data_IF_401423486467
#
_entry.id   IF_401423486467
#
_cell.length_a   1.000
_cell.length_b   1.000
_cell.length_c   1.000
_cell.angle_alpha   90.00
_cell.angle_beta   90.00
_cell.angle_gamma   90.00
#
_symmetry.space_group_name_H-M   'P 1'
#
loop_
_entity.id
_entity.type
_entity.pdbx_description
1 polymer ?
#
# COMPACT_ATOMS: atom_id res chain seq x y z
N UNK A 1 -20.41 -2.40 21.56
CA UNK A 1 -20.18 -2.40 20.53
C UNK A 1 -21.05 -1.94 19.06
N UNK A 2 -21.26 -0.66 18.58
CA UNK A 2 -22.04 -0.23 17.77
C UNK A 2 -21.72 -0.38 16.42
N UNK A 3 -22.46 -1.20 14.97
CA UNK A 3 -21.73 -1.70 13.83
C UNK A 3 -22.04 -0.11 13.28
N UNK A 4 -20.74 -0.13 12.52
CA UNK A 4 -21.43 1.17 11.80
C UNK A 4 -20.61 0.74 10.26
N UNK A 5 -21.59 1.05 8.99
CA UNK A 5 -21.29 0.72 8.25
C UNK A 5 -21.21 1.47 7.27
N UNK A 6 -20.40 1.67 6.43
CA UNK A 6 -19.20 3.09 5.41
C UNK A 6 -19.74 2.23 4.10
N UNK A 7 -20.71 3.39 3.39
CA UNK A 7 -20.94 2.77 2.14
C UNK A 7 -20.34 4.00 1.06
N UNK A 8 -19.44 3.28 -0.34
CA UNK A 8 -18.71 4.43 -1.22
C UNK A 8 -19.48 5.17 -2.03
N UNK A 9 -20.98 4.85 -2.39
CA UNK A 9 -21.31 5.46 -3.35
C UNK A 9 -22.74 6.10 -3.01
N UNK A 10 -23.65 6.64 -3.96
CA UNK A 10 -24.39 7.48 -3.36
C UNK A 10 -25.57 6.56 -3.28
N UNK A 11 -26.67 7.39 -2.84
CA UNK A 11 -28.13 6.34 -2.08
C UNK A 11 -28.68 6.61 -1.00
N UNK A 12 -29.87 6.47 -0.40
CA UNK A 12 -30.41 6.15 0.55
C UNK A 12 -30.01 4.84 1.23
N UNK A 13 -29.32 5.03 2.37
CA UNK A 13 -29.33 3.63 3.08
C UNK A 13 -30.24 3.39 4.08
N UNK A 14 -30.74 1.52 4.66
CA UNK A 14 -31.66 1.73 5.93
C UNK A 14 -30.39 1.72 6.39
N UNK A 15 -31.02 1.85 7.80
CA UNK A 15 -30.00 1.99 9.21
C UNK A 15 -30.26 0.57 10.00
N UNK A 16 -31.57 -0.15 9.16
CA UNK A 16 -31.73 -1.62 9.93
C UNK A 16 -31.76 -2.65 9.15
N UNK A 17 -30.95 -3.69 9.30
CA UNK A 17 -31.28 -5.37 9.09
C UNK A 17 -32.15 -5.80 10.01
N UNK A 18 -33.10 -6.63 9.15
CA UNK A 18 -33.94 -7.53 9.61
C UNK A 18 -34.05 -8.87 8.51
N UNK A 19 -33.27 -9.77 9.53
CA UNK A 19 -33.47 -11.21 8.70
C UNK A 19 -33.74 -12.08 9.53
N UNK A 20 -35.27 -12.74 8.46
CA UNK A 20 -36.17 -13.26 8.75
C UNK A 20 -36.35 -14.79 7.86
N UNK A 21 -37.10 -15.58 7.99
CA UNK A 21 -38.53 -16.47 7.20
C UNK A 21 -39.46 -16.39 7.76
N UNK A 22 -40.07 -16.93 6.92
CA UNK A 22 -41.73 -16.71 6.76
C UNK A 22 -42.26 -16.76 8.00
N UNK A 23 -41.81 -17.84 8.74
CA UNK A 23 -42.20 -18.13 10.37
C UNK A 23 -42.09 -17.00 11.37
N UNK A 24 -41.12 -15.49 11.01
CA UNK A 24 -40.83 -14.57 11.85
C UNK A 24 -39.67 -14.13 11.55
N UNK A 25 -39.39 -13.23 12.35
CA UNK A 25 -37.58 -12.20 12.20
C UNK A 25 -37.21 -12.93 13.72
N UNK A 26 -35.70 -13.17 13.15
CA UNK A 26 -35.18 -13.60 13.83
C UNK A 26 -34.07 -12.95 14.29
N UNK A 27 -33.72 -11.77 13.50
CA UNK A 27 -32.81 -11.05 13.65
C UNK A 27 -32.75 -9.28 13.21
N UNK A 28 -32.75 -8.74 14.42
CA UNK A 28 -32.64 -7.36 13.75
C UNK A 28 -31.95 -6.40 14.84
N UNK A 29 -31.11 -5.81 14.25
CA UNK A 29 -30.23 -4.55 14.47
C UNK A 29 -29.95 -3.29 13.62
N UNK A 30 -29.61 -2.21 14.47
CA UNK A 30 -29.98 -1.24 14.02
C UNK A 30 -27.99 -0.70 13.86
N UNK A 31 -27.70 0.13 12.98
CA UNK A 31 -26.32 0.31 12.47
C UNK A 31 -26.29 1.86 11.95
N UNK A 32 -25.02 2.49 12.85
CA UNK A 32 -24.96 3.96 12.04
C UNK A 32 -24.62 3.55 10.33
N UNK A 33 -25.13 4.61 9.62
CA UNK A 33 -24.84 4.46 7.94
C UNK A 33 -24.56 5.34 7.90
N UNK A 34 -22.52 5.37 7.40
CA UNK A 34 -22.08 6.55 7.18
C UNK A 34 -21.88 6.71 5.39
N UNK A 35 -22.41 7.25 4.89
CA UNK A 35 -22.40 7.49 3.02
C UNK A 35 -21.00 8.68 2.73
N UNK A 36 -20.06 7.71 2.70
CA UNK A 36 -19.08 9.07 2.23
C UNK A 36 -19.39 9.88 1.44
N UNK A 37 -19.89 9.89 0.19
CA UNK A 37 -20.40 10.96 -0.82
C UNK A 37 -21.06 11.40 -0.32
N UNK A 38 -21.98 11.84 0.57
CA UNK A 38 -22.62 13.20 0.99
C UNK A 38 -21.26 13.72 2.29
N UNK A 39 -20.36 13.57 2.57
CA UNK A 39 -19.61 14.11 3.09
C UNK A 39 -18.33 14.93 2.53
N UNK A 40 -18.31 16.56 2.64
CA UNK A 40 -17.45 17.47 1.91
C UNK A 40 -16.15 17.18 2.11
N UNK A 41 -15.01 16.58 0.91
CA UNK A 41 -13.94 15.85 1.01
C UNK A 41 -12.96 16.79 1.56
N UNK A 42 -12.93 18.46 1.41
CA UNK A 42 -12.36 19.30 2.21
C UNK A 42 -12.55 19.68 3.46
N UNK A 43 -13.64 18.82 3.76
CA UNK A 43 -13.64 19.15 5.39
C UNK A 43 -12.44 17.93 6.16
N UNK A 44 -11.54 17.32 4.90
CA UNK A 44 -11.07 15.87 5.78
C UNK A 44 -9.46 15.95 4.69
N UNK A 45 -9.44 17.15 4.59
CA UNK A 45 -7.55 17.87 3.62
C UNK A 45 -6.91 18.15 4.55
N UNK A 46 -7.06 18.23 5.84
CA UNK A 46 -5.78 18.56 7.07
C UNK A 46 -6.31 17.39 7.99
N UNK A 47 -7.06 16.33 7.88
CA UNK A 47 -7.59 15.21 8.70
C UNK A 47 -5.84 14.76 9.09
N UNK A 48 -5.68 14.24 10.54
CA UNK A 48 -5.00 13.53 11.04
C UNK A 48 -4.90 11.82 10.93
N UNK A 49 -6.37 12.06 10.58
CA UNK A 49 -7.01 10.46 10.25
C UNK A 49 -6.19 9.59 8.99
N UNK A 50 -5.30 8.78 9.19
CA UNK A 50 -5.02 8.39 7.81
C UNK A 50 -6.41 7.60 6.75
N UNK A 51 -7.00 7.17 7.06
CA UNK A 51 -8.62 6.33 6.57
C UNK A 51 -9.19 7.40 5.90
N UNK A 52 -9.55 8.33 6.86
CA UNK A 52 -10.22 9.50 6.59
C UNK A 52 -9.19 10.07 4.81
N UNK A 53 -8.22 10.23 4.80
CA UNK A 53 -7.56 10.89 3.83
C UNK A 53 -7.29 9.99 2.52
N UNK A 54 -7.44 8.59 2.81
CA UNK A 54 -7.39 7.89 2.11
C UNK A 54 -8.73 7.87 0.98
N UNK A 55 -9.78 7.83 2.08
CA UNK A 55 -11.06 7.72 1.32
C UNK A 55 -11.62 9.28 1.08
N UNK A 56 -10.79 10.39 0.95
CA UNK A 56 -10.97 11.73 -0.15
C UNK A 56 -11.79 11.49 -1.27
N UNK A 57 -11.53 10.42 -2.23
CA UNK A 57 -11.73 10.15 -3.37
C UNK A 57 -13.55 9.39 -3.70
N UNK A 58 -13.65 8.82 -2.68
CA UNK A 58 -14.88 8.70 -1.91
C UNK A 58 -15.85 9.06 -1.35
N UNK A 59 -15.67 10.80 -0.75
CA UNK A 59 -16.32 11.79 -0.68
C UNK A 59 -16.57 12.68 -1.43
N UNK A 60 -17.45 13.52 -0.92
CA UNK A 60 -18.15 14.64 -1.95
C UNK A 60 -17.13 15.69 -2.32
N UNK A 61 -17.52 15.90 -3.52
CA UNK A 61 -16.68 17.10 -4.41
C UNK A 61 -16.76 17.24 -5.70
N UNK A 62 -16.92 18.71 -6.62
CA UNK A 62 -16.92 18.87 -7.79
C UNK A 62 -15.94 18.34 -8.87
N UNK A 63 -16.25 17.99 -9.76
CA UNK A 63 -15.32 17.74 -10.97
C UNK A 63 -13.50 18.31 -10.77
N UNK A 64 -14.16 20.14 -10.65
CA UNK A 64 -13.01 20.85 -11.05
C UNK A 64 -11.82 20.57 -9.48
N UNK A 65 -12.44 19.76 -8.94
CA UNK A 65 -11.57 19.94 -7.40
C UNK A 65 -10.94 18.05 -7.36
N UNK A 66 -11.36 17.51 -8.24
CA UNK A 66 -10.70 15.76 -8.40
C UNK A 66 -9.32 15.88 -8.35
N UNK A 67 -8.58 16.46 -8.68
CA UNK A 67 -7.13 16.99 -8.83
C UNK A 67 -6.42 17.20 -7.66
N UNK A 68 -7.28 18.32 -7.02
CA UNK A 68 -6.99 18.97 -5.64
C UNK A 68 -7.36 17.25 -4.39
N UNK A 69 -8.21 16.97 -4.70
CA UNK A 69 -8.73 16.00 -3.89
C UNK A 69 -7.53 14.68 -3.91
N UNK A 70 -7.39 14.39 -5.32
CA UNK A 70 -6.59 13.49 -5.16
C UNK A 70 -5.11 13.91 -4.97
N UNK A 71 -4.58 14.83 -5.32
CA UNK A 71 -3.30 15.50 -4.17
C UNK A 71 -3.13 15.37 -3.09
N UNK A 72 -4.05 15.77 -1.91
CA UNK A 72 -4.29 15.73 -0.86
C UNK A 72 -4.59 14.76 -0.40
N UNK A 73 -5.17 12.94 -0.72
CA UNK A 73 -5.16 11.79 -0.75
C UNK A 73 -3.83 11.19 -0.62
N UNK A 74 -2.93 11.70 -1.42
CA UNK A 74 -1.73 11.12 -2.14
C UNK A 74 -0.80 12.17 -0.91
N UNK A 75 -0.58 13.52 -0.86
CA UNK A 75 0.05 14.14 0.39
C UNK A 75 -0.34 13.37 2.26
N UNK A 76 -1.40 13.02 2.01
CA UNK A 76 -1.93 12.18 3.30
C UNK A 76 -1.48 10.63 3.55
N UNK A 77 -1.62 10.38 2.63
CA UNK A 77 -0.81 9.09 2.63
C UNK A 77 0.65 9.02 3.09
N UNK A 78 1.36 9.97 1.98
CA UNK A 78 2.64 10.09 2.38
C UNK A 78 3.51 10.83 3.80
N UNK A 79 2.29 11.45 4.16
CA UNK A 79 2.86 12.07 5.81
C UNK A 79 2.22 11.22 6.62
N UNK A 80 1.06 10.46 6.70
CA UNK A 80 0.74 9.74 7.39
C UNK A 80 0.85 8.23 8.22
N UNK A 81 1.24 7.09 6.80
CA UNK A 81 1.50 5.77 6.75
C UNK A 81 3.11 5.99 6.64
N UNK A 82 3.65 5.30 7.72
CA UNK A 82 5.40 5.48 8.02
C UNK A 82 5.83 4.13 7.00
N UNK A 83 5.04 2.98 6.77
CA UNK A 83 5.25 1.76 6.32
C UNK A 83 5.43 1.89 4.63
N UNK A 84 6.17 1.69 4.01
CA UNK A 84 6.71 1.26 2.50
C UNK A 84 5.86 0.77 1.99
N UNK A 85 5.36 -0.75 2.03
CA UNK A 85 4.19 -1.73 2.34
C UNK A 85 3.15 -1.32 2.01
N UNK A 86 2.58 -0.74 2.96
CA UNK A 86 1.47 0.00 3.50
C UNK A 86 1.11 0.62 2.55
N UNK A 87 1.98 1.93 2.24
CA UNK A 87 1.83 3.07 1.20
C UNK A 87 1.24 2.59 -0.32
N UNK A 88 2.46 1.46 -0.67
CA UNK A 88 1.95 0.90 -1.84
C UNK A 88 0.44 0.57 -2.13
N UNK A 89 0.13 -0.26 -1.13
CA UNK A 89 -0.98 -0.88 -1.19
C UNK A 89 -2.25 -0.03 -1.41
N UNK A 90 -1.92 1.13 -0.15
CA UNK A 90 -2.94 2.73 -0.38
C UNK A 90 -2.61 3.14 -1.33
N UNK A 91 -1.53 3.09 -2.01
CA UNK A 91 -1.82 4.11 -3.51
C UNK A 91 -2.78 3.22 -4.64
N UNK A 92 -2.94 2.51 -4.90
CA UNK A 92 -3.60 1.57 -5.97
C UNK A 92 -5.15 2.09 -5.35
N UNK A 93 -5.22 1.95 -3.74
CA UNK A 93 -6.75 2.32 -3.79
C UNK A 93 -6.88 3.76 -4.20
N UNK A 94 -6.01 4.77 -3.91
CA UNK A 94 -6.71 5.98 -3.87
C UNK A 94 -7.10 6.28 -5.54
N UNK A 95 -5.30 5.56 -6.65
CA UNK A 95 -5.50 4.98 -7.79
C UNK A 95 -6.63 5.09 -8.45
N UNK A 96 -7.78 3.60 -7.64
CA UNK A 96 -8.87 3.19 -8.01
C UNK A 96 -9.91 4.00 -7.76
N UNK A 97 -10.07 4.33 -6.93
CA UNK A 97 -11.22 5.16 -6.56
C UNK A 97 -11.07 6.96 -7.16
N UNK A 98 -10.26 7.53 -7.40
CA UNK A 98 -10.10 8.64 -7.99
C UNK A 98 -10.55 8.47 -9.21
N UNK A 99 -9.69 7.07 -9.99
CA UNK A 99 -10.03 7.15 -11.49
C UNK A 99 -9.87 8.35 -12.19
N UNK A 100 -8.50 8.68 -12.32
CA UNK A 100 -7.96 9.79 -13.13
C UNK A 100 -7.66 9.16 -14.54
N UNK A 101 -8.38 10.02 -15.67
CA UNK A 101 -7.98 10.12 -16.99
C UNK A 101 -6.54 10.13 -17.31
N UNK A 102 -6.01 10.00 -18.42
CA UNK A 102 -4.88 10.44 -18.94
C UNK A 102 -4.30 11.67 -18.86
N UNK A 103 -5.69 12.52 -19.54
CA UNK A 103 -5.55 14.19 -19.56
C UNK A 103 -5.37 14.42 -17.78
N UNK A 104 -6.20 14.39 -17.13
CA UNK A 104 -6.71 14.24 -15.34
C UNK A 104 -4.68 13.83 -15.06
N UNK A 105 -4.34 13.13 -15.77
CA UNK A 105 -2.76 12.31 -15.11
C UNK A 105 -1.81 13.33 -15.53
N UNK A 106 -2.08 13.96 -16.92
CA UNK A 106 -0.87 15.22 -17.85
C UNK A 106 -1.32 16.56 -17.02
N UNK A 107 -2.22 16.76 -16.58
CA UNK A 107 -2.14 17.99 -15.80
C UNK A 107 -1.56 17.80 -14.28
N UNK A 108 -2.16 16.53 -13.78
CA UNK A 108 -2.07 16.35 -12.58
C UNK A 108 -0.21 16.79 -12.21
N UNK A 109 0.61 15.91 -13.18
CA UNK A 109 1.89 15.84 -13.24
C UNK A 109 2.43 17.12 -13.30
N UNK A 110 1.70 18.57 -13.76
CA UNK A 110 1.93 19.75 -14.42
C UNK A 110 1.88 20.24 -13.17
N UNK A 111 0.49 20.50 -12.37
CA UNK A 111 0.15 20.96 -11.23
C UNK A 111 1.23 20.73 -9.84
N UNK A 112 1.04 19.52 -9.67
CA UNK A 112 1.56 18.88 -8.40
C UNK A 112 2.92 18.18 -8.90
N UNK A 113 3.99 18.59 -9.37
CA UNK A 113 5.41 18.20 -9.36
C UNK A 113 6.11 17.52 -8.58
N UNK A 114 5.89 18.53 -6.80
CA UNK A 114 6.55 17.66 -6.13
C UNK A 114 6.11 16.43 -5.13
N UNK A 115 4.83 16.57 -5.40
CA UNK A 115 4.18 15.16 -5.03
C UNK A 115 4.59 14.48 -6.04
N UNK A 116 4.49 14.40 -7.30
CA UNK A 116 4.79 13.05 -8.39
C UNK A 116 6.16 12.86 -8.02
N UNK A 117 7.33 13.60 -7.50
CA UNK A 117 8.91 13.83 -7.61
C UNK A 117 9.05 12.70 -5.81
N UNK A 118 8.28 12.91 -5.13
CA UNK A 118 8.20 11.78 -4.33
C UNK A 118 7.56 10.61 -4.01
N UNK A 119 6.37 10.66 -5.45
CA UNK A 119 5.82 9.29 -5.68
C UNK A 119 7.19 8.54 -6.49
N UNK A 120 8.33 9.52 -7.17
CA UNK A 120 8.91 8.85 -8.24
C UNK A 120 10.15 7.93 -7.54
N UNK A 121 10.50 8.83 -6.57
CA UNK A 121 11.56 8.67 -5.88
C UNK A 121 11.27 7.51 -4.51
N UNK A 122 10.07 7.47 -4.39
CA UNK A 122 8.97 6.65 -3.08
C UNK A 122 9.42 4.96 -4.27
N UNK A 123 9.05 4.96 -5.56
CA UNK A 123 8.75 3.67 -6.70
C UNK A 123 10.60 3.48 -6.73
N UNK A 124 11.01 4.18 -7.08
CA UNK A 124 12.64 3.76 -7.29
C UNK A 124 13.28 3.10 -5.96
N UNK A 125 13.03 3.73 -4.43
CA UNK A 125 13.81 3.06 -3.57
C UNK A 125 12.88 1.49 -3.35
N UNK A 126 11.72 1.81 -3.94
CA UNK A 126 10.89 -0.07 -3.68
C UNK A 126 11.11 -0.66 -4.69
N UNK A 127 11.92 -0.41 -6.05
CA UNK A 127 12.09 -1.45 -6.85
C UNK A 127 13.07 -1.80 -6.49
N UNK A 128 14.01 -1.05 -6.00
CA UNK A 128 15.43 -1.32 -5.26
C UNK A 128 15.28 -2.38 -4.35
N UNK A 129 14.73 -2.35 -3.62
CA UNK A 129 14.35 -2.89 -2.34
C UNK A 129 13.37 -4.38 -3.01
N UNK A 130 13.07 -4.61 -4.01
CA UNK A 130 12.20 -5.83 -4.15
C UNK A 130 13.37 -6.54 -5.07
N UNK A 131 14.36 -5.75 -5.74
CA UNK A 131 15.26 -6.67 -6.18
C UNK A 131 16.04 -7.12 -5.49
N UNK A 132 16.31 -6.61 -4.17
CA UNK A 132 16.93 -7.02 -3.29
C UNK A 132 16.42 -8.15 -2.61
N UNK A 133 15.48 -8.31 -1.97
CA UNK A 133 14.77 -9.29 -1.40
C UNK A 133 14.61 -10.60 -2.14
N UNK A 134 14.68 -10.43 -3.62
CA UNK A 134 14.79 -11.20 -4.41
C UNK A 134 15.97 -12.10 -4.84
N UNK A 135 17.22 -10.94 -4.61
CA UNK A 135 18.73 -11.74 -5.05
C UNK A 135 18.85 -12.57 -3.69
N UNK A 136 18.70 -11.53 -2.37
CA UNK A 136 19.12 -12.18 -0.96
C UNK A 136 17.95 -14.08 -1.22
N UNK A 137 16.24 -13.81 -1.75
CA UNK A 137 15.81 -15.29 -1.84
C UNK A 137 16.34 -16.53 -2.85
N UNK A 138 16.78 -16.03 -3.59
CA UNK A 138 17.61 -16.68 -4.67
C UNK A 138 18.86 -16.96 -4.16
N UNK A 139 19.73 -16.02 -3.61
CA UNK A 139 21.00 -16.48 -3.09
C UNK A 139 20.91 -18.06 -1.62
N UNK A 140 19.72 -17.22 -0.65
CA UNK A 140 19.17 -18.51 0.21
C UNK A 140 18.94 -19.92 -0.37
N UNK A 141 18.17 -20.10 -1.25
CA UNK A 141 18.16 -20.95 -2.31
C UNK A 141 19.29 -21.96 -2.86
N UNK A 142 19.66 -21.01 -3.75
CA UNK A 142 21.29 -22.04 -4.07
C UNK A 142 22.65 -22.64 -3.08
N UNK A 143 22.19 -22.39 -1.94
CA UNK A 143 23.26 -22.37 -0.95
C UNK A 143 22.55 -23.08 0.41
N UNK A 144 21.29 -23.35 -0.19
CA UNK A 144 20.44 -24.32 0.68
C UNK A 144 20.60 -25.92 -0.58
N UNK A 145 20.65 -25.66 -1.83
CA UNK A 145 21.08 -26.96 -2.29
C UNK A 145 22.14 -27.07 -2.40
N UNK A 146 23.02 -26.22 -1.81
CA UNK A 146 24.62 -26.43 -2.27
C UNK A 146 25.04 -26.90 -0.98
N UNK A 147 24.85 -26.76 -0.01
CA UNK A 147 25.34 -26.92 1.56
C UNK A 147 25.00 -27.58 1.82
N UNK A 148 23.13 -27.37 1.75
CA UNK A 148 22.05 -28.00 2.89
C UNK A 148 21.47 -27.22 3.81
N UNK A 149 20.79 -27.26 4.92
CA UNK A 149 19.87 -26.08 5.65
C UNK A 149 20.96 -25.05 6.15
N UNK A 150 20.69 -23.66 5.94
CA UNK A 150 21.66 -22.99 6.37
C UNK A 150 21.15 -22.56 7.76
N UNK A 151 22.18 -22.16 8.69
CA UNK A 151 21.50 -21.68 10.31
C UNK A 151 20.99 -20.08 10.46
N UNK A 152 20.33 -20.01 11.41
CA UNK A 152 19.62 -18.70 11.25
C UNK A 152 20.43 -17.94 10.89
N UNK A 153 21.33 -17.47 11.68
CA UNK A 153 22.67 -15.95 11.76
C UNK A 153 23.15 -16.35 10.43
N UNK A 154 23.04 -17.33 9.32
CA UNK A 154 23.13 -17.14 7.97
C UNK A 154 22.16 -16.18 7.31
N UNK A 155 20.90 -16.75 7.42
CA UNK A 155 19.71 -16.52 6.75
C UNK A 155 19.59 -14.98 7.04
N UNK A 156 19.91 -14.51 8.05
CA UNK A 156 19.50 -13.20 8.48
C UNK A 156 21.03 -12.26 8.22
N UNK A 157 21.43 -13.01 8.18
CA UNK A 157 22.53 -11.81 7.52
C UNK A 157 22.75 -11.89 5.48
N UNK A 158 22.08 -12.94 5.46
CA UNK A 158 21.71 -12.79 3.78
C UNK A 158 20.54 -11.86 3.52
N UNK A 159 19.64 -11.45 3.97
CA UNK A 159 18.71 -10.70 4.35
C UNK A 159 18.46 -9.72 4.58
N UNK A 160 19.52 -8.99 5.68
CA UNK A 160 19.86 -7.92 5.83
C UNK A 160 20.94 -7.37 4.87
N UNK A 161 21.46 -8.26 3.71
CA UNK A 161 22.72 -7.73 2.83
C UNK A 161 22.15 -6.70 1.97
N UNK A 162 22.64 -5.45 1.39
CA UNK A 162 22.82 -5.21 0.31
C UNK A 162 23.04 -5.69 -0.98
N UNK A 163 22.33 -4.99 -1.96
CA UNK A 163 22.49 -5.99 -3.28
C UNK A 163 23.72 -6.37 -4.11
N UNK A 164 24.67 -5.16 -3.82
CA UNK A 164 26.11 -5.28 -3.87
C UNK A 164 26.85 -6.52 -3.33
N UNK A 165 26.58 -6.80 -2.25
CA UNK A 165 27.27 -7.67 -1.06
C UNK A 165 26.70 -8.99 -1.21
N UNK A 166 25.25 -9.21 -1.59
CA UNK A 166 24.03 -10.43 -2.21
C UNK A 166 25.12 -10.93 -3.83
N UNK A 167 24.90 -9.92 -4.82
CA UNK A 167 25.42 -10.44 -6.13
C UNK A 167 27.07 -10.59 -5.87
N UNK A 168 27.85 -10.27 -4.85
CA UNK A 168 29.42 -11.17 -5.13
C UNK A 168 29.38 -12.12 -4.19
N UNK A 169 28.64 -12.36 -2.87
CA UNK A 169 28.22 -13.79 -2.69
C UNK A 169 27.50 -14.89 -3.77
N UNK A 170 26.70 -14.68 -4.58
CA UNK A 170 26.27 -14.87 -5.62
C UNK A 170 27.00 -15.71 -6.55
N UNK A 171 28.16 -14.68 -6.77
CA UNK A 171 29.24 -15.03 -7.70
C UNK A 171 30.16 -16.34 -6.90
N UNK A 172 30.48 -15.86 -6.06
CA UNK A 172 31.03 -16.67 -4.90
C UNK A 172 30.10 -18.07 -4.81
N UNK A 173 29.16 -18.11 -4.78
CA UNK A 173 28.46 -19.57 -4.73
C UNK A 173 28.75 -20.33 -5.73
N UNK A 174 28.96 -19.93 -7.08
CA UNK A 174 29.46 -20.81 -8.13
C UNK A 174 30.90 -21.61 -7.86
N UNK A 175 32.02 -21.39 -6.99
CA UNK A 175 32.98 -21.75 -6.71
C UNK A 175 33.45 -22.42 -5.68
N UNK A 176 32.70 -21.52 -4.69
CA UNK A 176 33.52 -21.97 -3.03
C UNK A 176 32.86 -23.67 -2.90
N UNK A 177 34.03 -24.11 -1.74
CA UNK A 177 33.58 -25.39 -1.53
C UNK A 177 32.95 -25.77 -0.36
N UNK A 178 33.00 -24.35 0.19
CA UNK A 178 32.44 -24.42 1.72
C UNK A 178 31.60 -23.32 1.79
N UNK A 179 30.77 -23.02 3.23
CA UNK A 179 30.15 -22.00 3.46
C UNK A 179 30.85 -20.80 3.47
N UNK A 180 31.57 -21.12 4.19
CA UNK A 180 32.76 -19.93 4.81
C UNK A 180 32.84 -19.06 4.14
N UNK A 181 33.73 -19.77 2.75
CA UNK A 181 33.97 -19.26 1.33
C UNK A 181 33.56 -17.81 0.94
N UNK A 182 32.17 -18.17 0.52
CA UNK A 182 31.18 -17.53 0.06
C UNK A 182 31.33 -16.15 0.94
N UNK A 183 31.05 -16.42 2.02
CA UNK A 183 31.06 -14.68 2.62
C UNK A 183 32.01 -14.29 3.02
N UNK A 184 33.32 -15.08 2.56
CA UNK A 184 34.98 -14.46 2.54
C UNK A 184 34.85 -14.20 4.32
N UNK A 185 35.70 -14.82 4.48
CA UNK A 185 36.15 -13.82 5.66
C UNK A 185 36.79 -11.82 5.72
#
# INVERSE_FOLDING_TARGET
MVPVVVFLHRGDFPTKLSLGGDAGTYLNFHFLAYALPRIPAREHFESPNLVARLNLPNMAYGPEEKLEVYAQAMRGLTTLEPDPERRIKYLDFIDIYAALDENERIVYRQRYPEEVAKMTRFAERFIEEGIGQGEARVLLRQLTLKFGPLPEPVRARIESADADTLLRWSERVLTADHLDEVFGS
#
